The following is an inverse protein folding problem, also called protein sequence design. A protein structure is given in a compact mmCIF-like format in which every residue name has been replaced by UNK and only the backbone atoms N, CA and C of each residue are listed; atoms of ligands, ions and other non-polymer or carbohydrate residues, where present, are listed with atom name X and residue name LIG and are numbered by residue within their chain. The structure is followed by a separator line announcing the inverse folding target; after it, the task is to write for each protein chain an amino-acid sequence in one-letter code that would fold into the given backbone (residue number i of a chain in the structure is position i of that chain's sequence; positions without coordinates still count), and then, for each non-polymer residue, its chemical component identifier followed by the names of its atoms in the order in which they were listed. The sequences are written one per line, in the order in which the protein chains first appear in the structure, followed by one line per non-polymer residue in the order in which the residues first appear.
data_IF_160575666505
#
_entry.id   IF_160575666505
#
_cell.length_a   1.000
_cell.length_b   1.000
_cell.length_c   1.000
_cell.angle_alpha   90.00
_cell.angle_beta   90.00
_cell.angle_gamma   90.00
#
_symmetry.space_group_name_H-M   'P 1'
#
loop_
_entity.id
_entity.type
_entity.pdbx_description
1 polymer ?
#
# COMPACT_ATOMS: atom_id res chain seq x y z
N UNK A 1 1.25 -33.42 -62.19
CA UNK A 1 1.63 -34.15 -60.95
C UNK A 1 1.62 -32.59 -59.86
N UNK A 2 0.91 -32.15 -58.90
CA UNK A 2 0.25 -31.84 -57.61
C UNK A 2 1.99 -32.04 -56.84
N UNK A 3 1.88 -30.93 -56.04
CA UNK A 3 2.50 -31.38 -54.54
C UNK A 3 1.37 -30.46 -53.42
N UNK A 4 0.57 -31.08 -53.21
CA UNK A 4 0.05 -30.65 -51.67
C UNK A 4 0.66 -30.55 -50.68
N UNK A 5 0.89 -29.36 -49.78
CA UNK A 5 1.23 -29.24 -48.73
C UNK A 5 0.76 -28.22 -48.11
N UNK A 6 -0.31 -28.92 -47.47
CA UNK A 6 -1.46 -27.89 -46.18
C UNK A 6 -0.38 -27.72 -44.87
N UNK A 7 -0.43 -26.48 -45.02
CA UNK A 7 -0.54 -25.60 -43.38
C UNK A 7 -0.52 -24.60 -43.41
N UNK A 8 -2.25 -23.84 -43.33
CA UNK A 8 -2.67 -23.73 -41.92
C UNK A 8 -1.67 -23.55 -40.78
N UNK A 9 -2.16 -22.01 -40.73
CA UNK A 9 -1.54 -20.86 -39.79
C UNK A 9 -1.58 -19.24 -39.86
N UNK A 10 -2.30 -18.70 -38.96
CA UNK A 10 -2.81 -17.59 -39.26
C UNK A 10 -2.27 -16.58 -39.45
N UNK A 11 -2.82 -15.36 -40.43
CA UNK A 11 -2.21 -14.44 -40.48
C UNK A 11 -2.38 -13.47 -39.17
N UNK A 12 -0.82 -12.80 -39.05
CA UNK A 12 -0.58 -11.72 -38.12
C UNK A 12 1.01 -11.67 -37.66
N UNK A 13 1.80 -11.66 -38.28
CA UNK A 13 2.89 -10.17 -38.09
C UNK A 13 3.72 -10.83 -36.85
N UNK A 14 4.78 -11.79 -36.78
CA UNK A 14 6.27 -11.91 -35.98
C UNK A 14 7.31 -11.42 -37.22
N UNK A 15 7.45 -10.23 -37.40
CA UNK A 15 8.84 -9.88 -37.92
C UNK A 15 10.00 -9.33 -36.63
N UNK A 16 10.45 -10.46 -36.39
CA UNK A 16 11.52 -10.44 -35.47
C UNK A 16 13.07 -10.07 -36.20
N UNK A 17 13.27 -8.99 -36.47
CA UNK A 17 14.67 -8.85 -36.48
C UNK A 17 14.73 -7.37 -36.09
N UNK A 18 16.20 -6.92 -35.09
CA UNK A 18 16.72 -5.62 -35.00
C UNK A 18 16.89 -5.02 -33.21
N UNK A 19 18.15 -5.02 -33.49
CA UNK A 19 18.93 -4.66 -32.58
C UNK A 19 18.32 -3.34 -31.77
N UNK A 20 18.27 -3.21 -30.41
CA UNK A 20 18.28 -1.93 -29.35
C UNK A 20 17.01 -1.37 -28.63
N UNK A 21 16.80 -2.19 -27.26
CA UNK A 21 16.00 -1.35 -26.31
C UNK A 21 14.96 -1.32 -26.62
N UNK A 22 13.99 -2.70 -26.20
CA UNK A 22 12.55 -2.82 -26.05
C UNK A 22 12.31 -2.45 -24.36
N UNK A 23 11.79 -1.15 -24.13
CA UNK A 23 10.95 -1.00 -23.12
C UNK A 23 10.35 -2.20 -22.81
N UNK A 24 10.04 -2.32 -21.64
CA UNK A 24 8.89 -3.57 -20.94
C UNK A 24 8.02 -2.55 -20.74
N UNK A 25 7.17 -2.68 -22.07
CA UNK A 25 5.58 -2.07 -21.95
C UNK A 25 4.83 -3.36 -20.91
N UNK A 26 5.09 -3.49 -19.33
CA UNK A 26 4.08 -3.84 -18.90
C UNK A 26 3.06 -3.82 -19.51
N UNK A 27 2.17 -5.37 -19.95
CA UNK A 27 1.14 -5.38 -20.65
C UNK A 27 -0.25 -5.85 -18.80
N UNK A 28 -0.76 -5.02 -18.56
CA UNK A 28 -1.58 -4.75 -18.44
C UNK A 28 -2.85 -5.45 -18.52
N UNK A 29 -3.38 -6.12 -18.65
CA UNK A 29 -4.42 -7.07 -18.93
C UNK A 29 -4.72 -8.36 -19.09
N UNK A 30 -4.61 -9.24 -18.18
CA UNK A 30 -4.27 -10.79 -17.72
C UNK A 30 -5.03 -11.74 -16.51
N UNK A 31 -5.93 -10.75 -15.82
CA UNK A 31 -6.70 -11.53 -14.97
C UNK A 31 -8.37 -11.43 -15.34
N UNK A 32 -8.64 -12.36 -16.15
CA UNK A 32 -9.87 -13.12 -15.88
C UNK A 32 -10.12 -13.80 -14.78
N UNK A 33 -10.97 -13.45 -13.87
CA UNK A 33 -11.05 -14.15 -12.52
C UNK A 33 -12.27 -13.67 -11.47
N UNK A 34 -12.93 -14.06 -11.99
CA UNK A 34 -14.55 -13.69 -11.35
C UNK A 34 -14.77 -12.81 -10.18
N UNK A 35 -15.32 -11.95 -9.92
CA UNK A 35 -15.79 -11.57 -8.64
C UNK A 35 -16.45 -9.88 -8.29
N UNK A 36 -17.42 -9.22 -8.63
CA UNK A 36 -17.99 -7.96 -8.15
C UNK A 36 -17.88 -6.88 -9.05
N UNK A 37 -18.65 -6.52 -9.96
CA UNK A 37 -18.64 -5.09 -10.65
C UNK A 37 -19.28 -4.10 -9.12
N UNK A 38 -17.57 -3.50 -9.14
CA UNK A 38 -18.30 -2.08 -8.47
C UNK A 38 -17.44 -0.89 -9.50
N UNK A 39 -18.21 -0.26 -9.94
CA UNK A 39 -17.81 0.91 -10.77
C UNK A 39 -16.56 1.97 -9.77
N UNK A 40 -15.13 1.76 -10.87
CA UNK A 40 -14.87 3.40 -11.28
C UNK A 40 -13.93 3.52 -12.07
N UNK A 41 -13.16 4.36 -13.44
CA UNK A 41 -11.89 4.91 -13.45
C UNK A 41 -11.48 5.62 -12.15
N UNK A 42 -11.52 4.73 -11.53
CA UNK A 42 -10.90 5.33 -9.86
C UNK A 42 -9.34 5.58 -9.80
N UNK A 43 -8.33 6.74 -10.25
CA UNK A 43 -7.09 6.45 -10.09
C UNK A 43 -6.74 5.28 -8.71
N UNK A 44 -5.58 4.23 -9.39
CA UNK A 44 -5.20 3.58 -8.30
C UNK A 44 -4.42 4.42 -7.14
N UNK A 45 -4.81 4.24 -5.36
CA UNK A 45 -4.45 5.06 -4.58
C UNK A 45 -3.44 3.98 -3.93
N UNK A 46 -3.15 4.44 -2.65
CA UNK A 46 -2.57 4.12 -1.80
C UNK A 46 -2.82 2.44 -1.06
N UNK A 47 -4.48 3.00 -0.91
CA UNK A 47 -4.67 1.64 -0.36
C UNK A 47 -4.72 0.44 -1.36
N UNK A 48 -5.38 1.13 -2.49
CA UNK A 48 -5.57 0.07 -3.56
C UNK A 48 -4.57 -1.03 -4.22
N UNK A 49 -3.31 -0.13 -3.87
CA UNK A 49 -1.99 -0.93 -4.75
C UNK A 49 -1.37 -1.67 -3.09
N UNK A 50 -1.53 -1.20 -2.45
CA UNK A 50 -1.58 -2.10 -0.81
C UNK A 50 -1.86 -3.87 -0.58
N UNK A 51 -3.32 -3.68 -1.04
CA UNK A 51 -4.37 -4.50 -1.29
C UNK A 51 -4.56 -5.59 -2.19
N UNK A 52 -3.52 -4.68 -3.16
CA UNK A 52 -3.29 -5.46 -4.54
C UNK A 52 -1.73 -6.67 -4.15
N UNK A 53 -0.80 -5.64 -3.31
CA UNK A 53 0.46 -6.25 -3.25
C UNK A 53 0.18 -7.54 -1.85
N UNK A 54 -1.28 -7.83 -1.14
CA UNK A 54 -1.35 -8.49 -0.34
C UNK A 54 -2.51 -10.12 -0.79
N UNK A 55 -2.57 -10.06 -2.19
CA UNK A 55 -3.69 -11.02 -2.10
C UNK A 55 -3.80 -12.14 -1.59
N UNK A 56 -2.87 -12.55 -0.62
CA UNK A 56 -3.65 -13.54 0.43
C UNK A 56 -4.48 -13.27 1.49
N UNK A 57 -4.74 -11.30 1.83
CA UNK A 57 -5.40 -10.89 2.56
C UNK A 57 -4.71 -11.42 3.85
N UNK A 58 -3.23 -11.20 4.14
CA UNK A 58 -2.32 -11.47 5.50
C UNK A 58 -2.51 -10.70 6.30
N UNK A 59 -3.17 -9.39 5.67
CA UNK A 59 -2.88 -8.40 6.43
C UNK A 59 -4.10 -7.28 6.28
N UNK A 60 -4.54 -6.60 7.17
CA UNK A 60 -5.52 -5.99 7.70
C UNK A 60 -5.22 -4.31 7.60
N UNK A 61 -6.38 -4.02 6.88
CA UNK A 61 -6.06 -2.40 6.63
C UNK A 61 -6.95 -1.76 7.92
N UNK A 62 -6.06 -1.06 8.83
CA UNK A 62 -6.53 -0.73 10.54
C UNK A 62 -6.69 0.84 10.31
N UNK A 63 -6.16 1.45 9.31
CA UNK A 63 -6.91 3.16 8.93
C UNK A 63 -8.03 3.17 9.24
N UNK A 64 -8.83 2.94 9.41
CA UNK A 64 -10.53 3.32 8.77
C UNK A 64 -11.01 3.63 9.96
N UNK A 65 -10.70 4.89 10.73
CA UNK A 65 -11.42 5.46 11.46
C UNK A 65 -11.49 4.26 12.86
N UNK A 66 -10.67 3.18 13.03
CA UNK A 66 -10.68 2.61 14.05
C UNK A 66 -9.68 3.14 14.97
N UNK A 67 -9.96 4.25 15.81
CA UNK A 67 -8.25 4.85 16.70
C UNK A 67 -8.30 3.66 17.52
N UNK A 68 -9.64 3.07 18.15
CA UNK A 68 -9.26 2.03 19.54
C UNK A 68 -8.66 0.79 19.00
N UNK A 69 -8.71 0.55 17.65
CA UNK A 69 -7.81 -0.62 17.18
C UNK A 69 -6.23 -0.36 17.23
N UNK A 70 -5.89 0.45 17.04
CA UNK A 70 -4.60 1.07 16.67
C UNK A 70 -4.16 1.10 18.39
N UNK A 71 -5.30 1.60 19.08
CA UNK A 71 -5.01 2.04 20.92
C UNK A 71 -4.72 0.70 21.22
N UNK A 72 -5.72 -0.51 20.62
CA UNK A 72 -5.57 -1.56 21.10
C UNK A 72 -3.76 -2.34 20.64
N UNK A 73 -3.49 -2.41 19.90
CA UNK A 73 -2.15 -2.87 18.88
C UNK A 73 -0.97 -2.16 19.43
N UNK A 74 -1.24 -0.96 19.95
CA UNK A 74 -0.12 -0.25 21.06
C UNK A 74 0.18 -0.92 22.06
N UNK A 75 -0.85 -1.45 22.85
CA UNK A 75 -1.25 -2.19 24.24
C UNK A 75 -0.76 -3.35 24.18
N UNK A 76 -0.31 -4.22 22.57
CA UNK A 76 -0.24 -5.65 23.02
C UNK A 76 0.85 -6.35 22.62
N UNK A 77 1.76 -6.76 23.75
CA UNK A 77 2.69 -7.28 23.69
C UNK A 77 3.09 -8.93 22.22
N UNK A 78 2.29 -8.77 21.31
CA UNK A 78 2.85 -9.58 20.22
C UNK A 78 3.70 -9.13 19.25
N UNK A 79 4.39 -9.81 19.16
CA UNK A 79 5.19 -10.08 18.16
C UNK A 79 5.59 -10.13 16.70
N UNK A 80 6.23 -9.60 15.89
CA UNK A 80 6.45 -8.03 16.11
C UNK A 80 5.43 -7.06 16.51
N UNK A 81 6.11 -6.53 17.84
CA UNK A 81 4.94 -5.29 18.41
C UNK A 81 4.96 -4.25 17.33
N UNK A 82 3.39 -4.05 17.10
CA UNK A 82 2.60 -2.57 16.71
C UNK A 82 3.43 -1.33 17.26
N UNK A 83 3.33 -1.06 18.32
CA UNK A 83 4.40 -0.09 18.84
C UNK A 83 6.10 0.20 18.25
N UNK A 84 6.13 -0.97 17.87
CA UNK A 84 7.94 -0.64 17.55
C UNK A 84 7.64 -0.56 16.16
N UNK A 85 6.73 -1.11 15.07
CA UNK A 85 6.73 -0.83 13.84
C UNK A 85 6.19 0.67 13.89
N UNK A 86 5.33 1.25 14.61
CA UNK A 86 4.82 2.24 14.26
C UNK A 86 5.98 3.33 14.89
N UNK A 87 6.91 3.18 16.01
CA UNK A 87 7.85 3.97 16.24
C UNK A 87 9.06 3.61 14.95
N UNK A 88 9.24 2.83 14.50
CA UNK A 88 9.79 3.48 12.92
C UNK A 88 9.48 3.90 12.11
N UNK A 89 8.37 3.99 11.72
CA UNK A 89 8.03 4.55 10.78
C UNK A 89 7.49 5.95 11.21
N UNK A 90 7.58 6.04 12.47
CA UNK A 90 6.52 7.88 12.89
C UNK A 90 7.48 8.99 11.72
N UNK A 91 8.53 8.92 12.27
CA UNK A 91 9.00 9.96 11.42
C UNK A 91 9.13 9.99 10.12
N UNK A 92 8.52 8.89 8.86
CA UNK A 92 8.39 9.02 7.53
C UNK A 92 6.89 9.14 7.53
N UNK A 93 5.84 9.18 8.68
CA UNK A 93 4.75 9.02 9.22
C UNK A 93 4.75 10.89 8.54
N UNK A 94 4.83 11.95 7.61
CA UNK A 94 4.84 13.04 7.47
C UNK A 94 3.65 13.46 6.36
N UNK A 95 3.16 14.34 6.70
CA UNK A 95 2.11 14.63 5.24
C UNK A 95 2.11 15.84 4.94
N UNK A 96 3.51 16.37 3.93
CA UNK A 96 3.61 17.88 3.51
C UNK A 96 2.43 18.37 2.45
N UNK A 97 1.18 17.97 2.76
CA UNK A 97 0.21 18.63 1.61
C UNK A 97 -0.34 19.67 2.19
N UNK A 98 0.00 20.74 1.71
CA UNK A 98 -0.31 22.06 1.90
C UNK A 98 -2.32 22.11 2.20
N UNK A 99 -2.48 22.63 2.97
CA UNK A 99 -3.31 22.84 3.79
C UNK A 99 -4.39 21.86 4.36
N UNK A 100 -3.50 20.50 5.00
CA UNK A 100 -3.84 19.53 5.22
C UNK A 100 -3.45 19.16 6.86
N UNK A 101 -4.35 19.80 8.23
CA UNK A 101 -3.29 19.75 9.30
C UNK A 101 -3.78 18.93 10.39
N UNK A 102 -3.25 17.20 9.94
CA UNK A 102 -3.58 16.29 10.72
C UNK A 102 -3.63 16.11 12.34
N UNK A 103 -2.85 17.08 12.90
CA UNK A 103 -2.86 17.28 13.90
C UNK A 103 -1.54 16.16 14.83
N UNK A 104 -0.98 16.33 14.37
CA UNK A 104 0.77 15.25 14.52
C UNK A 104 1.26 15.60 15.87
N UNK A 105 1.24 15.15 17.10
CA UNK A 105 1.33 15.15 18.03
C UNK A 105 2.47 16.06 18.07
N UNK A 106 2.89 17.20 18.95
CA UNK A 106 4.53 17.54 19.11
C UNK A 106 5.23 16.97 19.82
N UNK A 107 5.15 15.87 20.60
CA UNK A 107 5.30 15.37 22.03
C UNK A 107 6.86 15.53 21.21
N UNK A 108 7.99 14.77 21.86
CA UNK A 108 8.82 14.24 21.06
C UNK A 108 8.23 12.64 20.65
N UNK A 109 9.08 11.93 19.73
CA UNK A 109 8.52 10.29 19.90
C UNK A 109 9.05 9.81 21.07
N UNK A 110 10.64 9.83 21.44
CA UNK A 110 10.75 8.76 22.30
C UNK A 110 9.83 9.17 23.58
N UNK A 111 9.21 10.37 24.12
CA UNK A 111 8.02 10.34 24.94
C UNK A 111 6.73 9.92 24.72
N UNK A 112 6.31 9.93 23.44
CA UNK A 112 4.88 9.54 23.06
C UNK A 112 5.21 7.95 23.04
N UNK A 113 6.39 7.72 22.31
CA UNK A 113 6.70 6.11 22.56
C UNK A 113 6.35 5.33 24.02
N UNK A 114 6.33 6.51 25.25
CA UNK A 114 6.24 5.49 26.68
C UNK A 114 4.56 5.00 26.78
N UNK A 115 3.58 4.89 26.30
CA UNK A 115 2.82 4.42 25.39
C UNK A 115 1.93 4.29 26.91
N UNK A 116 1.33 6.06 27.54
CA UNK A 116 1.16 6.30 28.48
C UNK A 116 -0.36 6.04 27.76
N UNK A 117 -1.38 6.56 28.48
CA UNK A 117 -3.18 6.40 28.23
C UNK A 117 -3.48 7.47 26.92
N UNK A 118 -2.64 8.80 27.39
CA UNK A 118 -3.28 9.95 26.49
C UNK A 118 -2.15 9.61 25.58
N UNK A 119 -1.44 9.28 25.79
CA UNK A 119 -0.01 9.05 24.34
C UNK A 119 -0.64 8.05 23.31
N UNK A 120 -1.03 6.81 23.62
CA UNK A 120 -1.95 5.58 22.66
C UNK A 120 -2.98 7.02 22.26
N UNK A 121 -3.90 7.41 23.19
CA UNK A 121 -4.65 8.49 22.08
C UNK A 121 -4.09 9.12 21.48
N UNK A 122 -3.32 10.00 21.44
CA UNK A 122 -3.09 10.52 20.60
C UNK A 122 -2.08 10.07 19.55
N UNK A 123 -1.11 9.18 19.38
CA UNK A 123 -0.85 8.01 18.19
C UNK A 123 -2.05 7.16 17.64
N UNK A 124 -3.14 7.18 18.29
CA UNK A 124 -3.57 6.61 17.59
C UNK A 124 -4.90 6.79 16.77
N UNK A 125 -5.28 8.45 17.13
CA UNK A 125 -6.14 9.14 16.87
C UNK A 125 -5.08 9.97 15.37
N UNK A 126 -3.90 10.18 15.70
CA UNK A 126 -3.00 10.88 14.48
C UNK A 126 -2.62 9.51 13.49
N UNK A 127 -2.75 8.25 14.02
CA UNK A 127 -2.20 7.41 13.19
C UNK A 127 -3.44 6.53 12.14
N UNK A 128 -4.77 6.88 12.80
CA UNK A 128 -6.15 6.89 11.77
C UNK A 128 -5.89 7.54 10.98
N UNK A 129 -6.23 8.92 11.39
CA UNK A 129 -6.38 9.82 10.27
C UNK A 129 -4.90 10.35 9.30
N UNK A 130 -4.01 9.78 9.39
CA UNK A 130 -3.36 10.05 8.72
C UNK A 130 -3.21 8.60 7.47
N UNK A 131 -3.52 7.27 8.15
CA UNK A 131 -4.09 6.38 6.93
C UNK A 131 -5.04 6.86 6.60
N UNK A 132 -6.27 7.46 7.14
CA UNK A 132 -7.32 7.56 6.19
C UNK A 132 -7.09 8.60 5.35
N UNK A 133 -6.12 9.51 5.22
CA UNK A 133 -5.64 10.70 4.42
C UNK A 133 -4.60 10.02 3.27
N UNK A 134 -3.84 9.67 3.73
CA UNK A 134 -2.56 8.60 2.66
C UNK A 134 -3.64 7.44 1.79
N UNK A 135 -4.31 6.94 2.76
CA UNK A 135 -4.91 5.45 1.85
C UNK A 135 -5.53 6.50 0.72
N UNK A 136 -6.11 7.42 0.68
CA UNK A 136 -7.13 8.00 -0.90
C UNK A 136 -6.22 8.92 -1.49
N UNK A 137 -4.73 8.86 -1.55
CA UNK A 137 -4.43 9.56 -2.28
C UNK A 137 -4.39 8.75 -3.55
N UNK A 138 -3.88 9.27 -4.83
CA UNK A 138 -3.30 8.77 -5.98
C UNK A 138 -2.16 7.87 -5.80
N UNK A 139 -1.98 7.24 -6.23
CA UNK A 139 -1.28 6.15 -6.45
C UNK A 139 -1.26 5.04 -7.62
N UNK A 140 -0.25 6.13 -9.00
CA UNK A 140 -0.32 5.02 -9.98
C UNK A 140 0.84 3.64 -10.32
N UNK A 141 1.74 4.02 -9.31
CA UNK A 141 2.52 2.54 -9.36
C UNK A 141 3.12 3.00 -8.14
N UNK A 142 3.85 1.27 -7.38
CA UNK A 142 4.12 1.32 -5.71
C UNK A 142 5.94 2.14 -6.36
N UNK A 143 6.26 3.21 -5.40
CA UNK A 143 7.34 3.48 -5.62
C UNK A 143 9.06 2.51 -5.43
N UNK A 144 9.34 2.55 -6.05
CA UNK A 144 10.63 1.55 -5.97
C UNK A 144 12.32 2.29 -5.78
N UNK A 145 12.27 3.44 -6.40
CA UNK A 145 13.54 4.64 -5.53
C UNK A 145 13.28 4.86 -4.92
N UNK A 146 14.34 5.53 -3.96
CA UNK A 146 15.02 5.78 -2.83
C UNK A 146 14.06 7.40 -3.04
N UNK A 147 13.55 7.75 -2.01
CA UNK A 147 12.63 9.54 -1.67
C UNK A 147 11.51 9.06 -0.57
N UNK A 148 10.76 10.31 -0.86
CA UNK A 148 9.61 10.63 0.00
C UNK A 148 8.80 9.62 -0.16
N UNK A 149 8.33 9.31 -1.46
CA UNK A 149 7.36 8.69 -1.94
C UNK A 149 7.35 7.07 -1.55
N UNK A 150 8.91 6.89 -1.34
CA UNK A 150 9.11 5.58 -1.20
C UNK A 150 8.82 5.46 0.47
N UNK A 151 9.66 6.35 1.18
CA UNK A 151 9.23 6.51 2.20
C UNK A 151 7.70 6.43 3.38
N UNK A 152 6.95 7.10 2.38
CA UNK A 152 5.00 7.48 2.48
C UNK A 152 4.71 6.01 2.44
N UNK A 153 5.20 5.26 1.03
CA UNK A 153 4.39 4.41 1.05
C UNK A 153 4.76 2.91 2.37
N UNK A 154 5.88 3.17 2.31
CA UNK A 154 6.71 1.62 3.30
C UNK A 154 6.15 1.98 4.90
N UNK A 155 6.14 3.49 5.43
CA UNK A 155 5.32 3.99 6.56
C UNK A 155 3.88 3.38 6.35
N UNK A 156 3.43 3.65 5.37
CA UNK A 156 1.31 3.24 4.86
C UNK A 156 1.67 2.18 5.18
N UNK A 157 2.46 1.11 4.46
CA UNK A 157 2.46 0.07 4.25
C UNK A 157 2.70 -1.04 5.86
N UNK A 158 3.19 0.01 6.71
CA UNK A 158 3.89 -0.75 8.44
C UNK A 158 3.07 0.07 9.22
N UNK A 159 2.54 1.24 9.32
CA UNK A 159 1.38 1.94 9.78
C UNK A 159 -0.05 1.83 10.10
N UNK A 160 -0.40 1.31 8.80
CA UNK A 160 -1.84 1.34 8.44
C UNK A 160 -2.48 -0.14 8.03
N UNK A 161 -1.07 -0.96 7.89
CA UNK A 161 -1.58 -2.23 8.05
C UNK A 161 -0.93 -3.58 9.00
N UNK A 162 -1.55 -4.46 9.74
CA UNK A 162 -1.37 -5.07 10.45
C UNK A 162 -1.80 -6.49 10.45
N UNK A 163 -0.49 -7.40 10.33
CA UNK A 163 -1.20 -9.31 10.27
C UNK A 163 -2.35 -9.46 11.05
N UNK A 164 -3.32 -10.21 10.47
CA UNK A 164 -4.26 -10.75 10.68
C UNK A 164 -3.60 -11.84 11.89
N UNK A 165 -4.12 -11.94 13.08
CA UNK A 165 -4.02 -12.54 14.41
C UNK A 165 -4.37 -14.39 13.79
N UNK A 166 -4.13 -15.14 13.05
CA UNK A 166 -4.61 -16.15 12.81
C UNK A 166 -4.26 -16.64 11.18
N UNK A 167 -2.87 -17.03 11.00
CA UNK A 167 -1.97 -17.47 9.34
C UNK A 167 -1.00 -18.66 10.40
#
# INVERSE_FOLDING_TARGET
MTPQAAVGAGIGGLAAAGAGGTAVAYAAGAFKGTENKKNNDQEPTYLFQALKLDPNNTKEYIGKNESDKIKNLLGVDQTPKYSDTLKESWDKMIDDTPGTTLNRPNTGKDELFKLTEDSKNQISTYTSKWCEHIAKKPLSTVPTSEGKDKNTWEAFNKACFWTKAGG
#
